data_IF_050456918352
#
_entry.id   IF_050456918352
#
_cell.length_a   1.000
_cell.length_b   1.000
_cell.length_c   1.000
_cell.angle_alpha   90.00
_cell.angle_beta   90.00
_cell.angle_gamma   90.00
#
_symmetry.space_group_name_H-M   'P 1'
#
loop_
_entity.id
_entity.type
_entity.pdbx_description
1 polymer ?
#
# COMPACT_ATOMS: atom_id res chain seq x y z
N UNK A 1 50.94 77.21 -35.44
CA UNK A 1 50.48 77.69 -34.13
C UNK A 1 50.55 76.77 -33.38
N UNK A 2 51.41 76.05 -32.06
CA UNK A 2 51.24 75.70 -31.12
C UNK A 2 50.94 73.88 -31.39
N UNK A 3 52.20 73.40 -31.03
CA UNK A 3 52.01 71.63 -30.64
C UNK A 3 51.14 71.87 -29.10
N UNK A 4 50.36 71.00 -28.50
CA UNK A 4 50.30 70.47 -27.37
C UNK A 4 50.39 69.02 -27.26
N UNK A 5 51.81 68.56 -26.53
CA UNK A 5 52.28 67.10 -26.63
C UNK A 5 50.93 66.19 -25.78
N UNK A 6 50.37 65.10 -26.45
CA UNK A 6 49.85 64.48 -26.33
C UNK A 6 50.60 62.66 -25.32
N UNK A 7 51.89 62.95 -24.90
CA UNK A 7 52.89 62.01 -24.70
C UNK A 7 52.89 62.15 -22.86
N UNK A 8 52.66 63.42 -22.50
CA UNK A 8 52.46 63.81 -20.92
C UNK A 8 51.94 63.03 -20.20
N UNK A 9 50.29 62.27 -21.08
CA UNK A 9 49.20 61.74 -20.22
C UNK A 9 49.75 59.94 -19.69
N UNK A 10 50.56 59.59 -20.56
CA UNK A 10 51.78 58.13 -20.43
C UNK A 10 52.66 57.84 -19.49
N UNK A 11 53.79 59.39 -19.13
CA UNK A 11 54.15 58.79 -18.67
C UNK A 11 54.56 58.93 -16.83
N UNK A 12 55.36 57.77 -16.50
CA UNK A 12 55.58 58.43 -15.11
C UNK A 12 56.07 59.31 -14.97
N UNK A 13 55.86 60.05 -13.72
CA UNK A 13 56.53 61.02 -13.25
C UNK A 13 57.90 60.80 -12.43
N UNK A 14 57.95 59.58 -11.98
CA UNK A 14 59.19 59.41 -10.98
C UNK A 14 60.29 58.80 -12.04
N UNK A 15 59.84 58.06 -12.90
CA UNK A 15 60.75 57.41 -14.05
C UNK A 15 61.40 57.85 -15.43
N UNK A 16 59.94 59.04 -15.35
CA UNK A 16 60.07 59.83 -16.79
C UNK A 16 59.56 58.72 -17.81
N UNK A 17 59.01 57.81 -17.89
CA UNK A 17 59.15 56.65 -19.32
C UNK A 17 57.75 56.59 -18.83
N UNK A 18 57.21 55.74 -20.14
CA UNK A 18 56.08 55.52 -20.05
C UNK A 18 55.41 54.38 -19.25
N UNK A 19 54.72 54.51 -18.83
CA UNK A 19 54.05 53.57 -17.55
C UNK A 19 53.68 51.64 -17.91
N UNK A 20 55.17 51.22 -16.59
CA UNK A 20 55.06 50.21 -16.98
C UNK A 20 54.15 49.41 -15.57
N UNK A 21 53.27 48.82 -15.26
CA UNK A 21 52.27 48.47 -14.29
C UNK A 21 51.89 49.14 -13.75
N UNK A 22 51.05 50.33 -14.72
CA UNK A 22 50.41 51.43 -13.36
C UNK A 22 50.26 51.45 -12.19
N UNK A 23 50.16 51.81 -11.43
CA UNK A 23 49.70 51.59 -10.24
C UNK A 23 48.74 53.41 -9.68
N UNK A 24 47.53 53.23 -9.35
CA UNK A 24 46.68 54.26 -9.27
C UNK A 24 46.20 54.63 -7.82
N UNK A 25 46.87 55.75 -7.11
CA UNK A 25 46.75 55.90 -5.49
C UNK A 25 45.33 56.53 -5.23
N UNK A 26 45.18 56.55 -4.15
CA UNK A 26 43.56 56.80 -3.92
C UNK A 26 43.19 58.40 -3.64
N UNK A 27 44.71 59.53 -4.28
CA UNK A 27 44.27 61.00 -4.93
C UNK A 27 44.33 60.37 -6.34
N UNK A 28 44.09 59.97 -6.76
CA UNK A 28 43.75 59.44 -8.75
C UNK A 28 45.20 59.73 -9.27
N UNK A 29 46.53 60.06 -8.42
CA UNK A 29 47.47 59.88 -9.20
C UNK A 29 48.58 58.23 -9.60
N UNK A 30 48.76 58.69 -10.70
CA UNK A 30 49.49 57.13 -11.21
C UNK A 30 50.99 57.33 -11.13
N UNK A 31 51.24 55.53 -11.33
CA UNK A 31 52.63 55.67 -11.28
C UNK A 31 53.10 54.47 -11.45
N UNK A 32 54.27 53.99 -12.19
CA UNK A 32 55.14 52.34 -12.52
C UNK A 32 54.87 52.04 -11.28
N UNK A 33 54.93 50.55 -10.47
CA UNK A 33 54.21 49.91 -9.70
C UNK A 33 55.72 49.97 -9.08
N UNK A 34 56.89 49.84 -9.89
CA UNK A 34 58.56 50.03 -8.87
C UNK A 34 58.78 51.00 -8.45
N UNK A 35 58.55 52.20 -9.24
CA UNK A 35 58.74 53.40 -8.71
C UNK A 35 58.01 54.06 -7.56
N UNK A 36 56.67 54.10 -7.62
CA UNK A 36 56.25 54.10 -6.39
C UNK A 36 56.39 52.83 -5.16
N UNK A 37 56.23 51.97 -5.62
CA UNK A 37 57.34 50.93 -4.58
C UNK A 37 58.40 51.56 -3.70
N UNK A 38 59.34 51.97 -4.38
CA UNK A 38 60.68 52.35 -4.04
C UNK A 38 60.98 53.60 -3.40
N UNK A 39 59.95 54.59 -3.87
CA UNK A 39 59.43 56.06 -3.16
C UNK A 39 58.80 55.66 -1.53
N UNK A 40 57.70 54.79 -1.77
CA UNK A 40 56.62 54.83 -0.85
C UNK A 40 57.56 53.85 0.57
N UNK A 41 58.50 53.15 0.37
CA UNK A 41 59.47 51.66 0.74
C UNK A 41 60.63 53.05 1.45
N UNK A 42 60.94 54.32 1.34
CA UNK A 42 62.00 55.21 1.47
C UNK A 42 61.34 56.40 2.86
N UNK A 43 60.06 56.18 2.46
CA UNK A 43 58.85 57.05 3.19
C UNK A 43 58.79 56.79 5.09
N UNK A 44 59.30 55.60 5.18
CA UNK A 44 58.95 55.09 6.49
C UNK A 44 57.54 54.57 6.98
N UNK A 45 57.44 53.50 8.22
CA UNK A 45 56.05 52.77 8.07
C UNK A 45 54.85 53.48 8.64
N UNK A 46 54.86 55.08 8.62
CA UNK A 46 53.54 55.65 9.40
C UNK A 46 53.24 56.53 8.41
N UNK A 47 53.32 57.48 7.30
CA UNK A 47 52.64 58.28 6.17
C UNK A 47 53.27 57.82 5.15
N UNK A 48 52.33 57.44 4.40
CA UNK A 48 52.78 57.03 2.54
C UNK A 48 52.25 58.75 2.39
N UNK A 49 52.82 59.19 1.38
CA UNK A 49 52.43 60.36 0.81
C UNK A 49 52.63 60.38 -1.22
N UNK A 50 51.90 60.71 -1.34
CA UNK A 50 51.89 60.94 -2.48
C UNK A 50 52.91 61.77 -3.02
N UNK A 51 53.81 61.40 -4.16
CA UNK A 51 55.04 62.35 -4.36
C UNK A 51 54.71 63.79 -5.83
N UNK A 52 53.96 63.20 -5.93
CA UNK A 52 52.98 64.38 -6.82
C UNK A 52 51.95 65.97 -5.55
N UNK A 53 51.41 64.70 -5.24
CA UNK A 53 50.57 65.76 -4.46
C UNK A 53 50.52 66.07 -2.74
N UNK A 54 51.09 65.02 -1.95
CA UNK A 54 51.85 64.91 -0.82
C UNK A 54 50.24 64.93 -0.26
N UNK A 55 49.41 64.35 -0.65
CA UNK A 55 47.93 63.96 0.17
C UNK A 55 48.33 62.55 1.05
N UNK A 56 48.63 62.43 2.14
CA UNK A 56 48.57 61.09 2.90
C UNK A 56 47.48 59.81 2.28
N UNK A 57 48.51 59.29 1.95
CA UNK A 57 48.12 57.87 0.96
C UNK A 57 47.62 56.60 2.26
N UNK A 58 46.72 56.54 2.48
CA UNK A 58 46.77 55.26 3.54
C UNK A 58 47.16 54.29 2.54
N UNK A 59 47.87 52.87 3.41
CA UNK A 59 48.98 52.27 2.85
C UNK A 59 48.38 51.61 1.72
N UNK A 60 48.66 52.04 0.70
CA UNK A 60 48.43 51.11 -0.83
C UNK A 60 48.62 50.13 -0.80
N UNK A 61 49.55 49.46 -0.39
CA UNK A 61 50.13 48.38 -0.45
C UNK A 61 49.49 47.07 0.05
N UNK A 62 48.36 47.08 1.22
CA UNK A 62 47.40 46.81 1.33
C UNK A 62 46.10 46.20 0.54
N UNK A 63 45.69 47.08 -0.50
CA UNK A 63 44.77 46.47 -1.85
C UNK A 63 45.69 45.70 -3.04
N UNK A 64 47.34 45.03 -2.92
CA UNK A 64 47.51 44.47 -3.81
C UNK A 64 48.13 43.33 -3.47
N UNK A 65 47.05 42.28 -3.79
CA UNK A 65 46.65 40.63 -3.72
C UNK A 65 48.55 40.03 -3.36
N UNK A 66 49.70 40.52 -3.76
CA UNK A 66 51.02 39.84 -3.27
C UNK A 66 51.68 40.26 -2.45
N UNK A 67 51.09 41.35 -1.46
CA UNK A 67 52.18 42.13 -0.47
C UNK A 67 50.99 41.75 1.02
N UNK A 68 50.64 41.28 1.04
CA UNK A 68 49.41 40.43 1.91
C UNK A 68 50.35 39.54 2.22
N UNK A 69 51.20 39.27 3.59
CA UNK A 69 51.57 37.80 3.74
C UNK A 69 51.16 37.39 5.38
N UNK A 70 50.11 38.18 5.42
CA UNK A 70 49.86 38.25 7.06
C UNK A 70 47.90 37.99 7.39
N UNK A 71 47.65 37.50 8.76
CA UNK A 71 46.25 37.40 8.90
C UNK A 71 46.06 37.61 10.18
N UNK A 72 45.64 38.59 10.64
CA UNK A 72 45.17 39.06 11.49
C UNK A 72 43.60 38.74 12.44
N UNK A 73 44.08 37.31 13.10
CA UNK A 73 42.73 36.74 13.61
C UNK A 73 42.00 37.03 14.37
N UNK A 74 41.85 38.47 15.05
CA UNK A 74 41.05 39.20 16.15
C UNK A 74 39.75 39.97 15.14
N UNK A 75 40.56 40.60 13.77
CA UNK A 75 39.96 41.83 12.86
C UNK A 75 39.33 40.74 11.45
N UNK A 76 40.15 39.54 11.47
CA UNK A 76 39.42 38.60 10.65
C UNK A 76 40.23 38.70 9.23
N UNK A 77 41.28 39.45 8.62
CA UNK A 77 41.66 40.05 7.42
C UNK A 77 43.22 40.03 7.55
N UNK A 78 43.47 39.95 5.97
CA UNK A 78 44.34 39.72 5.57
C UNK A 78 45.58 41.07 5.76
N UNK A 79 46.67 41.24 6.00
CA UNK A 79 47.43 42.18 6.06
C UNK A 79 49.19 42.34 5.94
N UNK A 80 49.25 43.43 5.93
CA UNK A 80 50.80 43.19 5.32
C UNK A 80 51.57 43.52 6.61
N UNK A 81 53.09 43.30 6.36
CA UNK A 81 53.79 43.22 7.56
C UNK A 81 54.22 44.92 8.28
N UNK A 82 53.96 46.09 7.68
CA UNK A 82 53.73 47.14 8.02
C UNK A 82 52.53 47.92 9.04
N UNK A 83 51.30 47.18 8.41
CA UNK A 83 50.43 47.12 9.12
C UNK A 83 50.39 46.07 10.72
N UNK A 84 51.03 45.26 10.91
CA UNK A 84 51.13 43.93 11.85
C UNK A 84 52.55 45.19 13.50
N UNK A 85 53.09 45.50 12.68
CA UNK A 85 53.91 46.30 13.40
C UNK A 85 54.31 47.56 13.86
N UNK A 86 53.61 48.44 13.12
CA UNK A 86 53.65 50.04 13.43
C UNK A 86 52.00 50.20 12.75
N UNK A 87 51.31 49.77 12.31
CA UNK A 87 49.61 50.14 11.63
C UNK A 87 48.44 49.78 12.80
N UNK A 88 47.88 49.95 12.42
CA UNK A 88 46.19 49.59 13.61
C UNK A 88 46.14 48.33 13.88
N UNK A 89 46.62 47.42 13.57
CA UNK A 89 46.91 45.86 13.87
C UNK A 89 47.82 45.67 15.01
N UNK A 90 48.26 46.74 15.65
CA UNK A 90 49.84 46.73 16.35
C UNK A 90 49.60 45.85 17.90
N UNK A 91 49.78 44.68 18.00
CA UNK A 91 49.50 44.03 18.83
C UNK A 91 48.14 42.90 19.08
N UNK A 92 48.15 42.73 17.85
CA UNK A 92 47.05 41.44 17.74
C UNK A 92 47.95 40.58 17.47
N UNK A 93 47.28 39.38 17.52
CA UNK A 93 47.61 37.90 17.20
C UNK A 93 47.59 37.75 15.74
N UNK A 94 48.57 37.67 14.57
CA UNK A 94 48.69 37.74 13.72
C UNK A 94 49.80 36.48 13.59
N UNK A 95 49.13 35.74 12.08
CA UNK A 95 49.84 34.78 11.82
C UNK A 95 50.24 34.80 10.20
N UNK A 96 50.89 34.15 10.08
CA UNK A 96 50.96 34.24 8.36
C UNK A 96 49.56 33.36 7.67
N UNK A 97 50.01 33.93 6.43
CA UNK A 97 48.49 33.76 5.22
C UNK A 97 48.74 31.87 4.98
N UNK A 98 49.87 31.30 5.10
CA UNK A 98 50.01 30.15 5.30
C UNK A 98 49.73 29.06 6.73
N UNK A 99 50.13 29.87 8.14
CA UNK A 99 49.44 29.16 8.87
C UNK A 99 48.14 29.13 9.22
N UNK A 100 47.80 30.08 8.98
CA UNK A 100 46.18 30.49 8.92
C UNK A 100 45.44 29.91 8.00
N UNK A 101 45.71 29.52 6.86
CA UNK A 101 45.34 28.77 5.74
C UNK A 101 45.08 27.00 6.19
N UNK A 102 46.26 26.71 7.00
CA UNK A 102 46.68 25.35 6.79
C UNK A 102 45.75 24.89 8.22
N UNK A 103 45.81 26.21 9.52
CA UNK A 103 44.74 25.85 10.52
C UNK A 103 43.21 26.15 10.00
N UNK A 104 42.71 26.49 9.01
CA UNK A 104 41.44 26.45 8.51
C UNK A 104 41.03 25.17 7.54
N UNK A 105 42.06 24.97 6.85
CA UNK A 105 41.99 23.49 6.20
C UNK A 105 41.84 22.64 7.32
N UNK A 106 42.91 22.41 8.28
CA UNK A 106 42.71 21.59 9.30
C UNK A 106 41.30 20.82 10.28
N UNK A 107 40.73 22.37 10.10
CA UNK A 107 39.43 22.52 10.82
C UNK A 107 38.44 22.05 10.22
N UNK A 108 38.66 22.55 8.76
CA UNK A 108 37.56 21.74 7.71
C UNK A 108 37.95 20.23 7.85
N UNK A 109 38.97 19.52 7.74
CA UNK A 109 39.69 18.45 7.61
C UNK A 109 39.03 17.53 8.69
N UNK A 110 38.87 18.31 9.62
CA UNK A 110 38.22 17.21 10.80
C UNK A 110 36.71 17.10 10.45
N UNK A 111 36.23 18.50 10.72
CA UNK A 111 34.58 18.13 10.65
C UNK A 111 34.60 17.33 8.93
N UNK A 112 35.28 17.31 7.95
CA UNK A 112 34.64 16.57 6.63
C UNK A 112 34.67 15.33 7.10
N UNK A 113 35.84 14.81 8.09
CA UNK A 113 36.39 13.28 8.12
C UNK A 113 34.76 13.36 9.95
N UNK A 114 34.56 13.85 10.90
CA UNK A 114 33.79 13.75 11.34
C UNK A 114 32.01 13.48 10.47
N UNK A 115 31.76 14.19 9.97
CA UNK A 115 30.58 14.17 9.30
C UNK A 115 30.80 12.87 8.39
N UNK A 116 31.40 12.66 7.61
CA UNK A 116 32.07 11.35 6.73
C UNK A 116 31.51 10.37 7.80
N UNK A 117 32.16 10.15 8.84
CA UNK A 117 31.79 8.83 9.76
C UNK A 117 30.25 8.90 9.77
N UNK A 118 29.80 10.10 10.44
CA UNK A 118 28.15 9.85 10.46
C UNK A 118 27.51 9.77 9.59
N UNK A 119 28.10 10.28 8.07
CA UNK A 119 27.01 9.51 7.33
C UNK A 119 27.30 8.20 7.32
N UNK A 120 28.52 7.63 6.97
CA UNK A 120 28.67 6.51 7.06
C UNK A 120 27.72 5.32 8.15
N UNK A 121 28.25 5.74 9.57
CA UNK A 121 26.71 5.38 10.62
C UNK A 121 25.43 5.41 10.50
N UNK A 122 24.94 6.66 9.92
CA UNK A 122 23.91 6.77 8.74
C UNK A 122 23.23 5.85 8.59
N UNK A 123 24.20 5.60 7.16
CA UNK A 123 23.99 4.27 6.01
C UNK A 123 23.58 2.96 6.67
N UNK A 124 24.70 2.80 7.21
CA UNK A 124 24.58 1.44 8.15
C UNK A 124 23.35 1.26 8.88
N UNK A 125 22.87 2.12 9.52
CA UNK A 125 21.63 2.26 10.57
C UNK A 125 20.69 2.32 9.29
N UNK A 126 20.44 2.70 8.59
CA UNK A 126 19.47 2.68 7.35
C UNK A 126 19.55 1.22 6.73
N UNK A 127 20.55 0.79 6.35
CA UNK A 127 20.46 -0.51 5.64
C UNK A 127 19.83 -1.57 6.98
N UNK A 128 20.30 -1.70 8.28
CA UNK A 128 19.39 -2.31 9.12
C UNK A 128 18.35 -2.10 9.36
N UNK A 129 17.62 -0.74 9.43
CA UNK A 129 16.29 -0.69 9.18
C UNK A 129 15.48 -1.66 8.08
N UNK A 130 16.00 -1.32 6.91
CA UNK A 130 15.23 -1.77 5.31
C UNK A 130 15.18 -2.89 5.47
N UNK A 131 15.96 -3.52 6.08
CA UNK A 131 16.51 -5.39 6.15
C UNK A 131 14.95 -6.03 7.61
N UNK A 132 14.76 -5.13 8.56
CA UNK A 132 14.01 -5.35 9.95
C UNK A 132 12.69 -4.68 8.90
N UNK A 133 12.67 -3.99 8.23
CA UNK A 133 11.31 -4.00 7.43
C UNK A 133 10.93 -4.95 6.62
N UNK A 134 11.79 -5.31 5.77
CA UNK A 134 11.61 -6.57 5.13
C UNK A 134 11.14 -7.81 5.78
N UNK A 135 11.89 -7.74 7.05
CA UNK A 135 11.42 -9.15 8.05
C UNK A 135 10.29 -8.79 8.73
N UNK A 136 9.70 -7.74 8.85
CA UNK A 136 8.23 -7.32 9.57
C UNK A 136 7.31 -7.87 8.26
N UNK A 137 7.48 -6.85 6.97
CA UNK A 137 6.57 -7.21 5.88
C UNK A 137 6.42 -9.11 5.89
N UNK A 138 8.00 -9.77 5.22
CA UNK A 138 7.56 -11.06 6.11
C UNK A 138 6.93 -11.94 6.80
N UNK A 139 6.84 -11.33 7.80
CA UNK A 139 5.94 -11.78 9.24
C UNK A 139 4.58 -11.69 8.74
N UNK A 140 4.63 -10.57 8.74
CA UNK A 140 3.06 -10.17 8.34
C UNK A 140 2.07 -10.49 7.22
N UNK A 141 3.20 -11.19 6.12
CA UNK A 141 2.56 -11.76 5.08
C UNK A 141 2.07 -13.39 5.27
N UNK A 142 3.11 -13.91 6.14
CA UNK A 142 2.79 -15.38 6.47
C UNK A 142 2.04 -15.85 7.52
N UNK A 143 1.58 -14.80 8.63
CA UNK A 143 0.38 -14.68 9.27
C UNK A 143 -0.75 -14.28 8.26
N UNK A 144 -0.79 -13.67 7.28
CA UNK A 144 -2.12 -13.48 6.70
C UNK A 144 -2.10 -14.62 5.74
N UNK A 145 -1.13 -15.39 5.14
CA UNK A 145 -1.19 -16.46 4.69
C UNK A 145 -1.54 -17.52 5.67
N UNK A 146 -1.24 -18.16 6.51
CA UNK A 146 -1.77 -18.68 7.66
C UNK A 146 -3.23 -18.48 8.13
N UNK A 147 -3.85 -17.35 8.49
CA UNK A 147 -5.44 -16.88 8.73
C UNK A 147 -5.98 -17.32 7.55
N UNK A 148 -5.75 -17.29 6.32
CA UNK A 148 -5.95 -17.27 4.99
C UNK A 148 -6.67 -18.43 4.47
N UNK A 149 -5.37 -19.59 4.76
CA UNK A 149 -5.84 -20.97 4.96
C UNK A 149 -6.22 -21.48 5.93
N UNK A 150 -6.30 -21.53 7.41
CA UNK A 150 -7.29 -22.21 7.85
C UNK A 150 -8.70 -21.65 7.84
N UNK A 151 -8.89 -20.59 7.23
CA UNK A 151 -10.25 -20.05 7.03
C UNK A 151 -10.91 -20.95 5.96
N UNK A 152 -10.02 -20.84 4.61
CA UNK A 152 -10.23 -22.23 3.67
C UNK A 152 -10.65 -23.19 3.98
N UNK A 153 -9.94 -23.85 5.00
CA UNK A 153 -10.42 -25.24 5.19
C UNK A 153 -11.21 -25.38 6.57
N UNK A 154 -12.12 -24.25 6.85
CA UNK A 154 -13.38 -24.19 8.14
C UNK A 154 -14.10 -24.13 7.19
N UNK A 155 -13.88 -23.53 5.82
CA UNK A 155 -15.14 -23.34 5.11
C UNK A 155 -15.43 -24.99 4.01
N UNK A 156 -14.06 -25.82 3.44
CA UNK A 156 -14.55 -26.60 3.23
C UNK A 156 -14.86 -27.66 4.26
N UNK A 157 -14.75 -27.92 5.26
CA UNK A 157 -15.27 -28.80 6.74
C UNK A 157 -16.35 -28.68 6.20
N UNK A 158 -16.93 -27.11 6.54
CA UNK A 158 -18.58 -26.38 7.00
C UNK A 158 -19.23 -26.75 5.33
N UNK A 159 -19.22 -27.05 4.32
CA UNK A 159 -19.63 -27.04 3.12
C UNK A 159 -19.46 -29.03 2.71
N UNK A 160 -18.78 -29.71 3.61
CA UNK A 160 -18.49 -31.14 3.22
C UNK A 160 -19.69 -31.83 4.47
N UNK A 161 -19.59 -31.11 5.49
CA UNK A 161 -20.54 -31.26 7.00
C UNK A 161 -22.01 -31.11 6.48
N UNK A 162 -22.25 -29.91 5.63
CA UNK A 162 -23.39 -29.77 5.45
C UNK A 162 -24.45 -30.59 4.04
N UNK A 163 -23.17 -30.96 3.21
CA UNK A 163 -23.59 -31.98 2.08
C UNK A 163 -23.72 -33.12 2.91
N UNK A 164 -22.93 -33.99 4.05
CA UNK A 164 -23.22 -34.93 4.63
C UNK A 164 -24.48 -35.09 5.59
N UNK A 165 -24.98 -33.96 6.18
CA UNK A 165 -26.72 -33.92 6.96
C UNK A 165 -27.61 -33.79 5.91
N UNK A 166 -27.57 -32.95 4.55
CA UNK A 166 -27.91 -33.07 3.54
C UNK A 166 -28.81 -34.70 2.94
N UNK A 167 -27.57 -34.71 2.56
CA UNK A 167 -27.45 -36.40 2.23
C UNK A 167 -28.20 -37.52 3.24
N UNK A 168 -28.06 -37.50 4.51
CA UNK A 168 -28.55 -38.22 5.67
C UNK A 168 -30.15 -37.88 6.26
N UNK A 169 -30.31 -36.72 5.82
CA UNK A 169 -31.85 -36.24 5.57
C UNK A 169 -32.54 -37.02 4.32
N UNK A 170 -32.30 -36.87 3.35
CA UNK A 170 -33.01 -37.20 1.88
C UNK A 170 -33.33 -38.51 2.38
N UNK A 171 -31.85 -39.32 2.95
CA UNK A 171 -31.55 -41.09 2.76
C UNK A 171 -33.04 -41.45 3.92
N UNK A 172 -33.51 -40.78 4.91
CA UNK A 172 -34.05 -40.91 5.82
C UNK A 172 -35.57 -40.39 5.68
N UNK A 173 -36.06 -39.72 4.53
CA UNK A 173 -36.81 -38.84 3.95
C UNK A 173 -37.50 -40.16 3.11
N UNK A 174 -36.44 -40.89 1.51
CA UNK A 174 -36.63 -42.23 1.04
C UNK A 174 -37.12 -43.27 1.83
N UNK A 175 -36.47 -43.65 2.97
CA UNK A 175 -36.64 -44.75 3.89
C UNK A 175 -38.17 -44.86 4.39
N UNK A 176 -38.53 -43.50 4.49
CA UNK A 176 -39.79 -43.42 5.58
C UNK A 176 -40.56 -43.46 4.37
N UNK A 177 -40.68 -42.73 3.68
CA UNK A 177 -41.55 -42.74 2.59
C UNK A 177 -41.40 -43.94 1.50
N UNK A 178 -40.53 -45.07 1.36
CA UNK A 178 -40.89 -46.20 1.03
C UNK A 178 -41.97 -47.32 1.98
N UNK A 179 -41.15 -46.93 3.39
CA UNK A 179 -42.71 -47.80 4.88
C UNK A 179 -44.01 -47.59 4.53
N UNK A 180 -44.28 -45.99 4.22
CA UNK A 180 -45.30 -45.24 3.91
C UNK A 180 -45.73 -45.93 2.57
N UNK A 181 -45.08 -46.28 1.33
CA UNK A 181 -45.90 -46.87 0.21
C UNK A 181 -45.92 -48.09 0.83
N UNK A 182 -45.28 -48.78 1.25
CA UNK A 182 -46.09 -50.42 1.37
C UNK A 182 -46.85 -50.42 2.39
N UNK A 183 -47.12 -49.86 3.38
CA UNK A 183 -48.31 -49.90 4.55
C UNK A 183 -49.18 -49.13 3.61
N UNK A 184 -49.65 -48.17 2.25
CA UNK A 184 -50.57 -47.97 1.73
C UNK A 184 -50.97 -49.11 0.34
N UNK A 185 -49.86 -49.97 0.08
CA UNK A 185 -50.60 -50.93 -1.11
C UNK A 185 -50.57 -51.72 -0.27
N UNK A 186 -50.40 -52.11 1.11
CA UNK A 186 -50.91 -53.34 2.18
C UNK A 186 -52.37 -53.42 2.38
N UNK A 187 -52.86 -52.17 2.82
CA UNK A 187 -53.95 -51.66 2.97
C UNK A 187 -55.01 -51.70 1.53
N UNK A 188 -54.49 -50.91 0.65
CA UNK A 188 -55.12 -51.45 -0.66
C UNK A 188 -55.28 -53.13 -1.25
N UNK A 189 -54.38 -53.74 -1.14
CA UNK A 189 -54.74 -55.28 -1.81
C UNK A 189 -55.60 -55.59 -0.33
N UNK A 190 -56.02 -55.05 0.99
CA UNK A 190 -56.68 -55.58 1.47
C UNK A 190 -58.00 -54.95 1.56
N UNK A 191 -58.44 -53.78 1.12
CA UNK A 191 -59.42 -53.00 1.01
C UNK A 191 -60.01 -54.18 -0.50
N UNK A 192 -59.18 -54.27 -1.89
CA UNK A 192 -59.49 -55.02 -2.45
C UNK A 192 -60.14 -56.43 -2.11
N UNK A 193 -59.66 -56.90 -0.87
CA UNK A 193 -59.70 -58.42 -0.56
C UNK A 193 -61.17 -58.22 0.07
N UNK A 194 -61.55 -57.34 1.05
CA UNK A 194 -63.01 -57.31 1.16
C UNK A 194 -63.82 -56.96 0.51
N UNK A 195 -63.74 -55.59 -0.51
CA UNK A 195 -64.65 -55.49 -1.37
C UNK A 195 -65.04 -57.18 -2.24
N UNK A 196 -64.26 -57.56 -2.30
CA UNK A 196 -64.93 -59.12 -2.81
C UNK A 196 -65.10 -60.03 -2.17
N UNK A 197 -64.83 -60.13 -0.78
CA UNK A 197 -65.89 -61.04 -0.09
C UNK A 197 -67.27 -60.06 0.92
N UNK A 198 -67.32 -58.72 0.01
CA UNK A 198 -68.47 -58.28 0.71
C UNK A 198 -69.49 -58.26 -0.85
N UNK A 199 -69.06 -58.70 -2.02
CA UNK A 199 -69.17 -58.72 -3.15
C UNK A 199 -69.76 -60.03 -2.87
N UNK A 200 -69.15 -61.08 -2.90
CA UNK A 200 -69.75 -62.36 -2.87
C UNK A 200 -71.05 -62.64 -1.91
N UNK A 201 -71.16 -61.91 -0.23
CA UNK A 201 -72.32 -61.60 0.66
C UNK A 201 -73.33 -61.72 -0.11
N UNK A 202 -73.44 -60.24 -0.86
CA UNK A 202 -74.37 -59.49 -1.75
C UNK A 202 -75.02 -60.17 -2.53
N UNK A 203 -74.13 -61.20 -3.44
CA UNK A 203 -74.37 -61.88 -4.52
C UNK A 203 -75.35 -63.31 -4.13
N UNK A 204 -74.98 -63.89 -2.93
CA UNK A 204 -75.62 -64.88 -2.01
C UNK A 204 -76.69 -64.46 -1.43
N UNK A 205 -77.08 -62.81 -0.66
CA UNK A 205 -78.15 -62.13 -0.53
C UNK A 205 -79.08 -62.51 -1.16
N UNK A 206 -78.76 -62.04 -2.81
CA UNK A 206 -79.71 -61.51 -3.77
C UNK A 206 -80.31 -62.75 -4.10
N UNK A 207 -79.39 -64.02 -4.09
CA UNK A 207 -80.17 -65.23 -4.20
C UNK A 207 -81.04 -65.86 -3.66
N UNK A 208 -80.63 -65.01 -2.29
CA UNK A 208 -81.68 -65.99 -1.77
C UNK A 208 -82.69 -65.41 -0.98
N UNK A 209 -82.94 -63.96 -1.96
CA UNK A 209 -84.32 -63.15 -1.35
C UNK A 209 -85.21 -62.90 -2.61
N UNK A 210 -84.64 -63.77 -4.13
CA UNK A 210 -85.30 -63.85 -5.37
C UNK A 210 -86.75 -65.29 -4.98
N UNK A 211 -87.22 -64.83 -5.18
CA UNK A 211 -88.22 -65.54 -5.49
C UNK A 211 -88.20 -66.92 -6.91
N UNK A 212 -88.50 -67.97 -6.37
CA UNK A 212 -88.24 -69.67 -7.59
C UNK A 212 -88.83 -69.23 -8.97
N UNK A 213 -89.41 -67.99 -9.35
CA UNK A 213 -90.76 -68.21 -10.49
C UNK A 213 -90.00 -67.29 -11.48
N UNK A 214 -88.76 -66.43 -11.45
CA UNK A 214 -88.39 -65.72 -12.47
C UNK A 214 -86.83 -66.27 -12.88
N UNK A 215 -86.49 -66.72 -14.07
CA UNK A 215 -85.70 -66.91 -15.06
C UNK A 215 -84.26 -67.18 -15.25
N UNK A 216 -84.57 -68.14 -16.05
CA UNK A 216 -83.63 -68.43 -17.35
C UNK A 216 -83.24 -66.94 -17.30
N UNK A 217 -81.58 -67.05 -17.69
CA UNK A 217 -80.92 -66.17 -19.09
C UNK A 217 -79.96 -65.28 -18.07
N UNK A 218 -78.87 -65.66 -17.92
CA UNK A 218 -77.60 -65.06 -17.16
C UNK A 218 -76.43 -65.46 -17.00
N UNK A 219 -75.88 -66.72 -18.11
CA UNK A 219 -74.91 -66.94 -19.13
C UNK A 219 -74.09 -66.05 -19.61
N UNK A 220 -74.60 -65.12 -20.31
CA UNK A 220 -73.79 -63.80 -20.51
C UNK A 220 -73.39 -62.88 -20.17
N UNK A 221 -73.21 -62.35 -18.49
CA UNK A 221 -73.18 -61.55 -18.35
C UNK A 221 -71.66 -61.71 -16.95
N UNK A 222 -71.30 -63.13 -16.80
CA UNK A 222 -70.06 -63.75 -16.66
C UNK A 222 -68.53 -63.20 -16.93
N UNK A 223 -68.89 -63.48 -18.48
CA UNK A 223 -67.59 -63.29 -19.07
C UNK A 223 -67.34 -61.70 -19.37
N UNK A 224 -68.28 -60.41 -19.22
CA UNK A 224 -67.78 -59.62 -18.90
C UNK A 224 -67.33 -58.63 -18.08
N UNK A 225 -67.14 -59.13 -16.73
CA UNK A 225 -66.75 -58.43 -15.64
C UNK A 225 -65.44 -58.60 -15.30
N UNK A 226 -64.99 -59.55 -16.42
CA UNK A 226 -63.80 -59.91 -15.91
C UNK A 226 -62.58 -58.69 -16.93
N UNK A 227 -63.15 -58.14 -17.83
CA UNK A 227 -62.70 -57.20 -18.28
C UNK A 227 -62.68 -55.67 -18.22
N UNK A 228 -63.11 -54.89 -17.16
CA UNK A 228 -63.73 -53.93 -16.96
C UNK A 228 -63.29 -53.63 -15.74
N UNK A 229 -62.01 -54.14 -14.54
CA UNK A 229 -61.83 -53.93 -13.32
C UNK A 229 -60.29 -52.83 -13.57
N UNK A 230 -60.25 -52.76 -14.52
CA UNK A 230 -58.80 -51.52 -14.90
C UNK A 230 -59.39 -50.14 -14.36
N UNK A 231 -60.23 -49.78 -14.16
CA UNK A 231 -60.58 -48.53 -14.18
C UNK A 231 -61.71 -47.50 -13.21
N UNK A 232 -62.01 -48.51 -12.09
CA UNK A 232 -62.91 -47.45 -11.17
C UNK A 232 -61.93 -47.00 -10.07
N UNK A 233 -61.96 -45.31 -10.35
CA UNK A 233 -61.31 -44.45 -9.18
C UNK A 233 -61.25 -44.98 -8.20
N UNK A 234 -60.42 -45.11 -7.22
CA UNK A 234 -60.35 -45.04 -5.58
C UNK A 234 -61.18 -44.31 -5.01
N UNK A 235 -62.04 -43.52 -5.88
CA UNK A 235 -62.92 -42.50 -5.53
C UNK A 235 -64.41 -43.35 -5.27
N UNK A 236 -64.73 -44.11 -6.31
CA UNK A 236 -66.18 -44.66 -6.86
C UNK A 236 -66.15 -45.86 -5.81
N UNK A 237 -64.76 -46.54 -5.72
CA UNK A 237 -64.87 -47.97 -4.97
C UNK A 237 -65.45 -47.26 -3.07
N UNK A 238 -64.56 -46.15 -2.81
CA UNK A 238 -65.18 -45.71 -1.65
C UNK A 238 -66.07 -45.14 -1.64
N UNK A 239 -67.12 -44.78 -2.60
CA UNK A 239 -68.39 -44.27 -2.38
C UNK A 239 -69.30 -46.06 -2.47
N UNK A 240 -68.96 -46.64 -3.23
CA UNK A 240 -69.79 -47.92 -3.18
C UNK A 240 -69.91 -48.71 -2.16
N UNK A 241 -68.96 -48.60 -1.33
CA UNK A 241 -68.45 -49.40 0.21
C UNK A 241 -69.16 -48.38 0.96
N UNK A 242 -69.58 -47.04 0.96
CA UNK A 242 -70.23 -45.90 1.72
C UNK A 242 -71.54 -46.09 1.13
N UNK A 243 -71.80 -46.42 0.33
CA UNK A 243 -73.27 -46.23 -0.58
C UNK A 243 -73.75 -47.59 0.29
N UNK A 244 -72.84 -48.93 0.08
CA UNK A 244 -73.25 -50.51 0.33
C UNK A 244 -73.66 -50.68 1.97
N UNK A 245 -72.84 -49.64 2.62
CA UNK A 245 -73.01 -49.46 4.33
C UNK A 245 -74.21 -48.87 4.71
N UNK A 246 -74.53 -47.53 4.08
CA UNK A 246 -75.87 -47.14 4.11
C UNK A 246 -77.01 -47.73 3.76
N UNK A 247 -76.66 -48.16 2.32
CA UNK A 247 -78.06 -49.42 2.25
C UNK A 247 -78.31 -50.55 3.32
N UNK A 248 -77.16 -51.27 4.00
CA UNK A 248 -77.54 -52.05 5.09
C UNK A 248 -77.99 -51.49 5.79
N UNK A 249 -77.57 -50.57 6.19
CA UNK A 249 -77.78 -49.53 7.45
C UNK A 249 -79.78 -48.89 8.05
N UNK A 250 -79.73 -48.80 5.95
CA UNK A 250 -81.25 -48.14 6.46
C UNK A 250 -82.19 -49.82 5.96
N UNK A 251 -81.71 -50.92 5.64
CA UNK A 251 -82.52 -52.07 5.74
C UNK A 251 -82.73 -52.95 6.90
N UNK A 252 -81.58 -52.27 8.28
CA UNK A 252 -82.12 -53.08 9.46
C UNK A 252 -83.39 -52.26 10.06
N UNK A 253 -83.41 -50.98 9.22
CA UNK A 253 -84.45 -50.09 10.34
C UNK A 253 -85.92 -50.15 9.30
N UNK A 254 -85.59 -51.07 8.66
CA UNK A 254 -87.45 -51.48 7.94
C UNK A 254 -87.57 -52.59 8.42
N UNK A 255 -87.32 -53.62 9.18
CA UNK A 255 -87.66 -54.92 10.17
C UNK A 255 -87.55 -54.38 11.75
N UNK A 256 -87.96 -53.63 12.33
CA UNK A 256 -88.66 -53.81 13.12
C UNK A 256 -90.33 -53.16 13.71
#
# INVERSE_FOLDING_TARGET
>A
MASADSRDELTCSICLNIYTDPVSLTCGHKFCRLCIGDVLDTQGARRHSCPECRNDVPCTYCDLPKVLEYYCCEDTTCICVSCSLTGEHRGHQVETLNEASEKKKEKLRNILEKLTSEREEAEKSVLSLKELERQVQGKAAGVTEQITALIRDIREQLEALEKQVLSEISRQEEQVSLRVSDLIQNLEIWMEKLFFVFFNIYLIVKMCYVPLSSVLVSSTVARQSKKKSEHLSWTASRNLIRTLWVIFRIKDCSYV
#
